data_IF_183235909405
#
_entry.id   IF_183235909405
#
_cell.length_a   1.000
_cell.length_b   1.000
_cell.length_c   1.000
_cell.angle_alpha   90.00
_cell.angle_beta   90.00
_cell.angle_gamma   90.00
#
_symmetry.space_group_name_H-M   'P 1'
#
loop_
_entity.id
_entity.type
_entity.pdbx_description
1 polymer ?
#
# COMPACT_ATOMS: atom_id res chain seq x y z
N UNK A 1 -6.79 2.03 9.78
CA UNK A 1 -6.84 3.56 9.08
C UNK A 1 -8.67 2.82 8.40
N UNK A 2 -9.93 3.10 8.06
CA UNK A 2 -10.62 2.63 7.51
C UNK A 2 -10.92 3.97 6.10
N UNK A 3 -10.95 3.02 4.77
CA UNK A 3 -10.92 3.92 3.57
C UNK A 3 -12.16 3.16 2.72
N UNK A 4 -12.73 4.46 1.81
CA UNK A 4 -13.85 4.14 1.15
C UNK A 4 -13.30 4.71 0.51
N UNK A 5 -13.11 3.89 -1.47
CA UNK A 5 -12.85 4.78 -2.61
C UNK A 5 -14.50 4.62 -3.36
N UNK A 6 -15.06 5.87 -3.62
CA UNK A 6 -16.54 5.64 -5.05
C UNK A 6 -15.57 5.88 -6.69
N UNK A 7 -14.70 5.32 -6.67
CA UNK A 7 -14.05 5.41 -7.96
C UNK A 7 -13.43 4.01 -7.90
N UNK A 8 -12.67 4.44 -9.83
CA UNK A 8 -11.61 2.95 -9.76
C UNK A 8 -10.86 3.15 -8.92
N UNK A 9 -10.21 2.15 -8.63
CA UNK A 9 -8.37 1.76 -7.80
C UNK A 9 -7.69 1.26 -8.79
N UNK A 10 -6.24 2.08 -8.98
CA UNK A 10 -5.48 1.66 -9.86
C UNK A 10 -3.80 1.46 -9.08
N UNK A 11 -3.58 0.05 -8.91
CA UNK A 11 -2.09 0.16 -8.09
C UNK A 11 -1.19 -0.28 -9.38
N UNK A 12 0.06 0.13 -9.86
CA UNK A 12 1.07 -0.57 -10.25
C UNK A 12 2.54 -0.80 -9.93
N UNK A 13 2.80 -1.97 -9.07
CA UNK A 13 4.25 -1.89 -8.44
C UNK A 13 5.35 -2.20 -9.79
N UNK A 14 5.82 -1.43 -9.84
CA UNK A 14 7.39 -1.77 -10.74
C UNK A 14 8.58 -2.98 -10.36
N UNK A 15 8.34 -3.46 -9.41
CA UNK A 15 9.05 -4.53 -8.87
C UNK A 15 8.52 -5.34 -7.90
N UNK A 16 8.20 -5.10 -7.02
CA UNK A 16 7.48 -6.23 -5.97
C UNK A 16 6.57 -5.79 -4.85
N UNK A 17 5.82 -6.67 -4.57
CA UNK A 17 4.79 -6.29 -3.92
C UNK A 17 4.32 -7.09 -2.34
N UNK A 18 4.83 -6.69 -1.34
CA UNK A 18 4.89 -7.73 -0.07
C UNK A 18 3.42 -7.03 0.64
N UNK A 19 2.81 -8.13 0.59
CA UNK A 19 1.39 -7.94 1.78
C UNK A 19 1.91 -8.96 2.62
N UNK A 20 1.40 -8.35 3.93
CA UNK A 20 1.51 -9.05 5.41
C UNK A 20 0.02 -8.50 6.07
N UNK A 21 -0.64 -9.25 6.29
CA UNK A 21 -1.57 -8.80 6.90
C UNK A 21 -1.81 -10.05 8.34
N UNK A 22 -1.97 -9.67 9.45
CA UNK A 22 -2.64 -10.23 10.49
C UNK A 22 -3.52 -10.95 10.92
N UNK A 23 -4.32 -11.14 10.20
CA UNK A 23 -5.77 -11.40 10.87
C UNK A 23 -6.29 -12.37 9.61
N UNK A 24 -6.42 -11.42 8.40
CA UNK A 24 -7.16 -11.77 7.68
C UNK A 24 -7.48 -11.36 6.15
N UNK A 25 -7.18 -12.10 5.10
CA UNK A 25 -7.07 -11.03 3.39
C UNK A 25 -8.82 -11.54 2.91
N UNK A 26 -9.74 -10.42 3.14
CA UNK A 26 -11.09 -10.44 2.37
C UNK A 26 -11.15 -9.57 0.94
N UNK A 27 -11.65 -10.32 -0.01
CA UNK A 27 -11.73 -9.88 -1.26
C UNK A 27 -12.75 -10.38 -2.00
N UNK A 28 -13.93 -9.55 -1.92
CA UNK A 28 -15.07 -9.93 -2.86
C UNK A 28 -14.84 -8.61 -3.93
N UNK A 29 -15.44 -9.49 -5.08
CA UNK A 29 -15.90 -8.82 -6.65
C UNK A 29 -16.99 -8.86 -7.31
N UNK A 30 -17.71 -8.24 -7.62
CA UNK A 30 -19.06 -8.44 -8.47
C UNK A 30 -19.05 -9.24 -9.98
N UNK A 31 -18.03 -8.72 -10.18
CA UNK A 31 -18.09 -9.45 -11.76
C UNK A 31 -16.92 -10.58 -11.13
N UNK A 32 -15.55 -10.80 -11.38
CA UNK A 32 -14.71 -11.30 -11.87
C UNK A 32 -13.60 -11.09 -10.26
N UNK A 33 -12.28 -12.01 -10.28
CA UNK A 33 -11.32 -11.53 -9.74
C UNK A 33 -10.27 -12.56 -10.50
N UNK A 34 -9.53 -11.90 -11.18
CA UNK A 34 -8.14 -12.68 -12.44
C UNK A 34 -7.03 -12.44 -11.51
N UNK A 35 -6.30 -13.57 -11.32
CA UNK A 35 -5.19 -14.03 -10.99
C UNK A 35 -4.32 -14.55 -11.90
N UNK A 36 -3.42 -13.79 -12.36
CA UNK A 36 -2.45 -14.36 -13.38
C UNK A 36 -0.89 -13.87 -13.54
N UNK A 37 -0.42 -15.22 -13.39
CA UNK A 37 0.94 -15.51 -13.17
C UNK A 37 1.85 -15.69 -14.36
N UNK A 38 3.44 -15.11 -15.17
CA UNK A 38 3.35 -15.67 -16.38
C UNK A 38 4.22 -17.09 -16.24
N UNK A 39 4.91 -17.22 -15.03
CA UNK A 39 5.38 -18.27 -14.44
C UNK A 39 4.66 -19.10 -13.44
N UNK A 40 4.75 -18.49 -12.09
CA UNK A 40 4.15 -19.61 -11.12
C UNK A 40 2.83 -18.77 -10.46
N UNK A 41 2.21 -19.52 -9.82
CA UNK A 41 0.89 -19.08 -8.71
C UNK A 41 1.26 -20.25 -7.47
N UNK A 42 1.59 -19.67 -6.41
CA UNK A 42 1.79 -20.49 -5.06
C UNK A 42 0.58 -19.95 -4.32
N UNK A 43 -0.27 -21.02 -3.89
CA UNK A 43 -1.61 -20.73 -2.82
C UNK A 43 -1.23 -22.08 -1.51
N UNK A 44 -0.81 -21.44 -0.23
CA UNK A 44 -0.26 -22.13 0.46
C UNK A 44 -1.57 -21.79 1.94
N UNK A 45 -2.11 -22.95 2.25
CA UNK A 45 -3.23 -22.68 3.60
C UNK A 45 -2.65 -24.27 4.27
N UNK A 46 -2.66 -23.49 5.75
CA UNK A 46 -2.04 -24.50 7.13
C UNK A 46 -3.26 -25.86 6.99
N UNK A 47 -4.04 -25.38 7.22
CA UNK A 47 -5.14 -26.43 7.45
C UNK A 47 -6.25 -26.55 6.49
N UNK A 48 -6.70 -25.86 5.34
CA UNK A 48 -7.75 -26.10 4.82
C UNK A 48 -7.15 -25.24 3.45
N UNK A 49 -7.56 -25.90 2.19
CA UNK A 49 -7.56 -25.25 0.95
C UNK A 49 -9.21 -25.54 0.12
N UNK A 50 -9.67 -24.61 -0.01
CA UNK A 50 -11.07 -24.99 -0.48
C UNK A 50 -11.45 -23.91 -2.07
N UNK A 51 -11.73 -24.62 -3.22
CA UNK A 51 -12.40 -24.07 -4.21
C UNK A 51 -13.31 -24.61 -4.56
N UNK A 52 -15.30 -23.75 -4.82
CA UNK A 52 -16.09 -23.97 -5.35
C UNK A 52 -16.61 -23.65 -6.46
N UNK A 53 -17.47 -23.69 -7.69
CA UNK A 53 -18.10 -23.54 -8.16
C UNK A 53 -19.20 -24.24 -8.56
N UNK A 54 -20.45 -23.32 -9.06
CA UNK A 54 -21.43 -24.09 -9.64
C UNK A 54 -22.33 -25.95 -9.17
N UNK A 55 -21.84 -25.43 -7.14
CA UNK A 55 -22.23 -26.61 -6.95
C UNK A 55 -21.38 -27.81 -6.84
N UNK A 56 -19.89 -27.77 -7.31
CA UNK A 56 -19.05 -28.50 -7.39
C UNK A 56 -17.88 -28.06 -6.21
N UNK A 57 -16.87 -28.57 -5.74
CA UNK A 57 -15.72 -28.46 -5.03
C UNK A 57 -14.51 -29.07 -4.94
N UNK A 58 -13.52 -28.88 -4.93
CA UNK A 58 -12.18 -29.21 -4.53
C UNK A 58 -11.87 -28.92 -2.82
N UNK A 59 -11.87 -29.51 -2.19
CA UNK A 59 -11.13 -29.29 -0.56
C UNK A 59 -9.52 -30.50 -0.71
N UNK A 60 -8.50 -29.46 0.06
CA UNK A 60 -7.61 -29.82 0.22
C UNK A 60 -7.06 -29.85 2.08
N UNK A 61 -7.25 -30.49 3.23
CA UNK A 61 -7.07 -30.77 4.48
C UNK A 61 -6.34 -31.62 4.82
N UNK A 62 -6.48 -31.74 6.57
CA UNK A 62 -5.59 -33.20 6.78
C UNK A 62 -6.41 -34.32 6.39
N UNK A 63 -6.81 -34.85 5.79
CA UNK A 63 -7.46 -36.25 5.83
C UNK A 63 -7.44 -36.42 4.03
N UNK A 64 -6.58 -35.24 3.18
CA UNK A 64 -6.18 -35.59 1.66
C UNK A 64 -7.08 -34.46 1.00
N UNK A 65 -6.99 -34.70 -0.81
CA UNK A 65 -7.87 -34.14 -1.55
C UNK A 65 -8.91 -34.66 -1.82
N UNK A 66 -10.48 -33.99 -1.79
CA UNK A 66 -11.72 -34.09 -1.94
C UNK A 66 -12.04 -33.90 -3.70
N UNK A 67 -12.56 -33.98 -4.37
CA UNK A 67 -13.03 -33.73 -5.45
C UNK A 67 -14.69 -33.94 -5.06
N UNK A 68 -15.44 -33.40 -5.60
CA UNK A 68 -16.80 -33.27 -5.24
C UNK A 68 -17.80 -32.70 -6.23
N UNK A 69 -19.06 -33.26 -6.84
CA UNK A 69 -19.45 -32.55 -8.22
C UNK A 69 -20.71 -33.78 -8.87
N UNK A 70 -21.19 -33.18 -9.78
CA UNK A 70 -22.46 -34.03 -10.62
C UNK A 70 -21.40 -34.45 -11.76
N UNK A 71 -20.56 -34.18 -12.31
CA UNK A 71 -19.60 -34.52 -12.99
C UNK A 71 -17.64 -34.73 -12.50
N UNK A 72 -17.39 -35.36 -12.72
CA UNK A 72 -15.51 -35.13 -12.32
C UNK A 72 -15.01 -35.66 -13.65
N UNK A 73 -14.41 -34.72 -14.14
CA UNK A 73 -13.70 -35.18 -15.70
C UNK A 73 -11.95 -34.81 -15.18
N UNK A 74 -11.33 -36.02 -15.36
CA UNK A 74 -9.96 -36.19 -15.36
C UNK A 74 -9.30 -36.67 -16.01
N UNK A 75 -8.26 -35.86 -16.88
CA UNK A 75 -7.50 -36.27 -18.14
C UNK A 75 -8.43 -36.57 -19.48
N UNK A 76 -9.43 -35.76 -19.49
CA UNK A 76 -10.73 -36.03 -20.40
C UNK A 76 -10.57 -34.97 -21.10
N UNK A 77 -9.84 -34.24 -21.31
CA UNK A 77 -9.74 -32.45 -21.91
C UNK A 77 -10.57 -31.77 -21.43
N UNK A 78 -10.99 -30.57 -21.75
CA UNK A 78 -11.77 -29.41 -21.98
C UNK A 78 -10.61 -28.51 -22.18
N UNK A 79 -11.93 -27.02 -22.45
CA UNK A 79 -11.32 -25.80 -22.15
C UNK A 79 -11.01 -25.14 -21.16
N UNK A 80 -9.57 -24.46 -20.76
CA UNK A 80 -10.00 -23.10 -19.68
C UNK A 80 -10.39 -21.98 -20.02
N UNK A 81 -11.43 -21.36 -18.87
CA UNK A 81 -11.43 -20.32 -18.95
C UNK A 81 -10.84 -18.85 -18.99
N UNK A 82 -11.69 -17.90 -19.81
CA UNK A 82 -10.24 -16.48 -19.83
C UNK A 82 -10.50 -15.65 -18.70
N UNK A 83 -9.96 -15.17 -18.37
CA UNK A 83 -9.70 -13.79 -17.50
C UNK A 83 -9.74 -12.45 -18.48
N UNK A 84 -10.06 -11.25 -17.67
CA UNK A 84 -9.55 -10.20 -18.25
C UNK A 84 -8.15 -9.70 -17.52
N UNK A 85 -7.74 -9.63 -18.54
CA UNK A 85 -6.19 -8.75 -17.98
C UNK A 85 -5.91 -7.81 -17.41
N UNK A 86 -5.05 -7.84 -16.12
CA UNK A 86 -5.23 -6.29 -15.81
C UNK A 86 -4.56 -5.48 -16.22
N UNK A 87 -5.29 -4.20 -16.42
CA UNK A 87 -5.06 -2.65 -17.40
C UNK A 87 -5.11 -1.83 -16.33
N UNK A 88 -4.17 -1.38 -15.37
CA UNK A 88 -4.58 -0.26 -14.23
C UNK A 88 -3.62 0.89 -14.79
N UNK A 89 -4.62 2.01 -14.64
CA UNK A 89 -3.92 3.48 -15.35
C UNK A 89 -2.52 3.90 -14.49
N UNK A 90 -1.74 4.26 -15.27
CA UNK A 90 -0.39 4.81 -14.56
C UNK A 90 -1.21 6.38 -14.12
N UNK A 91 -0.66 7.12 -12.77
CA UNK A 91 -0.54 8.10 -12.92
C UNK A 91 0.02 9.24 -14.14
N UNK A 92 -0.58 9.94 -13.92
CA UNK A 92 -0.25 11.09 -15.15
C UNK A 92 0.84 11.74 -14.69
N UNK A 93 1.29 12.50 -15.34
CA UNK A 93 2.39 13.82 -15.21
C UNK A 93 2.84 14.29 -13.62
N UNK A 94 2.75 14.02 -13.02
CA UNK A 94 2.43 15.11 -11.21
C UNK A 94 2.65 16.21 -11.66
N UNK A 95 1.89 17.37 -11.29
CA UNK A 95 1.82 18.31 -11.29
C UNK A 95 2.87 19.06 -10.69
N UNK A 96 3.52 19.80 -10.77
CA UNK A 96 4.87 20.56 -9.77
C UNK A 96 4.03 20.82 -8.39
N UNK A 97 5.04 20.35 -7.57
CA UNK A 97 4.34 20.07 -5.90
C UNK A 97 3.95 22.14 -6.35
N UNK A 98 2.61 22.13 -5.41
CA UNK A 98 2.51 23.79 -5.06
C UNK A 98 3.84 24.32 -4.78
N UNK A 99 4.53 25.40 -6.12
CA UNK A 99 4.91 26.45 -5.55
C UNK A 99 4.32 27.60 -4.54
N UNK A 100 4.29 26.77 -3.18
CA UNK A 100 3.43 27.68 -2.62
C UNK A 100 4.80 28.75 -1.92
N UNK A 101 4.66 29.69 -1.53
CA UNK A 101 5.59 30.84 -1.17
C UNK A 101 5.68 30.57 -0.05
N UNK A 102 6.78 30.65 0.02
CA UNK A 102 7.17 30.31 1.88
C UNK A 102 6.76 31.37 2.84
N UNK A 103 6.04 31.58 3.48
CA UNK A 103 5.54 31.99 4.36
C UNK A 103 6.62 33.54 4.24
N UNK A 104 5.95 34.79 4.50
CA UNK A 104 6.68 35.74 4.88
C UNK A 104 7.51 36.02 5.74
N UNK A 105 8.57 36.22 5.93
CA UNK A 105 9.58 36.17 7.17
C UNK A 105 9.07 37.52 7.65
N UNK A 106 9.10 37.36 9.36
CA UNK A 106 8.40 37.99 9.86
C UNK A 106 9.40 39.27 10.35
N UNK A 107 9.71 40.17 9.45
CA UNK A 107 10.40 40.90 9.15
C UNK A 107 9.91 42.01 10.19
N UNK A 108 8.57 42.48 10.44
CA UNK A 108 8.72 43.61 11.29
C UNK A 108 8.55 43.03 12.68
N UNK A 109 8.52 41.76 12.90
CA UNK A 109 8.69 40.91 14.37
C UNK A 109 10.15 41.19 14.54
N UNK A 110 11.03 40.82 13.78
CA UNK A 110 12.69 40.64 13.67
C UNK A 110 13.28 42.20 13.95
N UNK A 111 12.46 43.21 13.34
CA UNK A 111 13.12 44.06 13.60
C UNK A 111 12.89 45.08 14.54
N UNK A 112 11.51 44.58 14.90
CA UNK A 112 11.43 44.91 16.49
C UNK A 112 11.96 44.61 17.73
N UNK A 113 11.98 43.07 17.23
CA UNK A 113 13.02 42.50 18.13
C UNK A 113 14.50 43.27 18.12
N UNK A 114 15.10 43.60 17.27
CA UNK A 114 16.82 44.10 17.27
C UNK A 114 16.35 44.94 17.66
N UNK A 115 14.95 46.35 17.85
CA UNK A 115 14.96 47.68 18.48
C UNK A 115 14.64 47.97 19.53
N UNK A 116 14.84 46.78 20.08
CA UNK A 116 14.48 46.69 22.11
C UNK A 116 15.79 47.31 22.24
N UNK A 117 15.69 47.97 23.87
CA UNK A 117 16.42 48.23 24.51
C UNK A 117 18.15 47.13 24.58
N UNK A 118 17.64 45.83 24.91
CA UNK A 118 18.27 45.05 24.26
C UNK A 118 18.12 43.89 23.20
N UNK A 119 19.12 44.12 21.92
CA UNK A 119 18.45 43.30 21.15
C UNK A 119 18.59 41.66 21.38
N UNK A 120 17.64 40.71 20.78
CA UNK A 120 17.85 39.92 21.13
C UNK A 120 17.56 39.22 19.55
N UNK A 121 18.84 38.32 19.02
CA UNK A 121 18.27 37.23 17.54
C UNK A 121 18.31 35.96 18.46
N UNK A 122 16.71 35.62 18.66
CA UNK A 122 16.83 34.04 18.98
C UNK A 122 17.37 33.12 18.39
N UNK A 123 17.81 33.07 17.00
CA UNK A 123 18.52 32.44 16.50
C UNK A 123 20.18 32.20 17.11
N UNK A 124 20.94 33.21 17.17
CA UNK A 124 22.19 33.68 18.07
C UNK A 124 21.85 33.18 19.35
N UNK A 125 20.99 33.19 20.33
CA UNK A 125 20.62 32.77 21.44
C UNK A 125 20.84 31.10 21.68
N UNK A 126 19.95 30.43 20.52
CA UNK A 126 19.93 29.12 20.42
C UNK A 126 21.30 28.43 20.12
N UNK A 127 21.63 28.86 18.92
CA UNK A 127 23.37 28.64 18.64
C UNK A 127 24.30 28.86 19.59
N UNK A 128 23.87 30.17 19.97
CA UNK A 128 25.01 30.21 21.65
C UNK A 128 24.95 28.81 23.16
N UNK A 129 23.79 28.91 23.09
CA UNK A 129 23.00 27.71 23.80
C UNK A 129 23.92 26.45 23.35
N UNK A 130 23.31 25.99 22.36
CA UNK A 130 23.93 24.67 21.72
C UNK A 130 25.45 24.41 22.30
N UNK A 131 26.23 25.83 22.11
CA UNK A 131 27.35 25.76 21.78
C UNK A 131 28.03 25.59 23.53
N UNK A 132 27.14 25.85 24.33
CA UNK A 132 27.52 26.18 25.51
C UNK A 132 26.53 24.77 26.31
N UNK A 133 25.94 24.08 25.67
CA UNK A 133 25.60 22.52 25.82
C UNK A 133 26.85 21.87 25.57
N UNK A 134 27.23 21.63 23.81
CA UNK A 134 28.65 20.88 23.41
C UNK A 134 29.71 21.19 24.30
N UNK A 135 30.01 22.77 25.01
CA UNK A 135 31.30 22.65 25.47
C UNK A 135 30.85 22.15 26.82
N UNK A 136 29.71 22.14 27.78
CA UNK A 136 29.82 21.27 28.76
C UNK A 136 29.65 20.09 28.86
N UNK A 137 29.41 19.52 27.32
CA UNK A 137 29.89 17.83 27.21
C UNK A 137 30.81 17.17 27.16
N UNK A 138 31.74 17.66 27.10
CA UNK A 138 33.44 17.97 26.91
C UNK A 138 34.39 17.40 28.32
#
# INVERSE_FOLDING_TARGET
RKVEARADDHLTVAVNQHVKIGTGHFVEAGQEIHLSSGLKVVLEAGSELTLKAGGSFIKIDGSGVVFSGPVVNVNTGGSPGSGTPAAPLLPGPLKQADADVPGQLLVPAQRQALMRATPRCEICEQAAKEQTEKDRAK
#
